data_IF_289917788569
#
_entry.id   IF_289917788569
#
_cell.length_a   1.000
_cell.length_b   1.000
_cell.length_c   1.000
_cell.angle_alpha   90.00
_cell.angle_beta   90.00
_cell.angle_gamma   90.00
#
_symmetry.space_group_name_H-M   'P 1'
#
loop_
_entity.id
_entity.type
_entity.pdbx_description
1 polymer ?
#
# COMPACT_ATOMS: atom_id res chain seq x y z
N UNK A 1 -18.89 -10.79 13.30
CA UNK A 1 -19.86 -12.05 13.24
C UNK A 1 -19.98 -12.17 11.88
N UNK A 2 -20.06 -13.64 11.13
CA UNK A 2 -19.70 -14.23 9.53
C UNK A 2 -21.55 -14.38 9.39
N UNK A 3 -22.21 -13.47 8.53
CA UNK A 3 -23.68 -13.45 8.43
C UNK A 3 -24.29 -14.81 7.90
N UNK A 4 -23.47 -15.15 6.79
CA UNK A 4 -24.21 -16.13 5.93
C UNK A 4 -22.82 -16.02 4.68
N UNK A 5 -22.98 -17.97 5.00
CA UNK A 5 -22.04 -18.55 4.06
C UNK A 5 -21.99 -19.14 2.97
N UNK A 6 -21.75 -19.05 1.87
CA UNK A 6 -22.30 -19.97 1.01
C UNK A 6 -21.27 -19.51 -0.50
N UNK A 7 -21.45 -20.48 -1.61
CA UNK A 7 -20.81 -20.62 -2.73
C UNK A 7 -20.26 -19.38 -3.47
N UNK A 8 -21.11 -18.54 -3.50
CA UNK A 8 -20.82 -17.43 -3.71
C UNK A 8 -20.32 -16.33 -3.14
N UNK A 9 -19.75 -16.50 -1.69
CA UNK A 9 -19.03 -15.87 -0.94
C UNK A 9 -19.86 -15.76 0.54
N UNK A 10 -19.03 -14.46 1.09
CA UNK A 10 -20.49 -14.66 2.51
C UNK A 10 -19.67 -13.16 2.79
N UNK A 11 -20.49 -12.37 3.61
CA UNK A 11 -20.77 -11.03 4.72
C UNK A 11 -20.13 -11.35 5.89
N UNK A 12 -19.75 -10.00 6.42
CA UNK A 12 -18.81 -10.23 7.76
C UNK A 12 -19.22 -8.98 8.40
N UNK A 13 -20.46 -8.82 9.80
CA UNK A 13 -20.73 -7.39 10.13
C UNK A 13 -19.39 -7.35 10.85
N UNK A 14 -19.26 -5.90 11.02
CA UNK A 14 -18.22 -5.28 12.09
C UNK A 14 -18.64 -4.54 12.57
N UNK A 15 -18.71 -3.81 13.93
CA UNK A 15 -18.90 -2.12 14.75
C UNK A 15 -19.41 -1.15 13.36
N UNK A 16 -18.33 -0.82 12.96
CA UNK A 16 -17.74 0.17 12.48
C UNK A 16 -18.26 0.35 10.87
N UNK A 17 -17.85 -1.02 10.29
CA UNK A 17 -17.43 -1.50 8.75
C UNK A 17 -18.19 -2.90 8.43
N UNK A 18 -18.50 -2.93 7.59
CA UNK A 18 -19.29 -4.08 6.92
C UNK A 18 -18.16 -4.93 5.55
N UNK A 19 -17.99 -5.83 5.89
CA UNK A 19 -17.23 -6.44 4.74
C UNK A 19 -17.84 -7.69 4.00
N UNK A 20 -17.33 -7.79 2.83
CA UNK A 20 -17.94 -8.81 2.04
C UNK A 20 -16.72 -9.52 1.29
N UNK A 21 -16.87 -10.60 1.08
CA UNK A 21 -15.76 -11.56 0.33
C UNK A 21 -16.90 -12.09 -1.40
N UNK A 22 -16.21 -11.95 -2.25
CA UNK A 22 -16.67 -12.31 -3.51
C UNK A 22 -15.84 -13.35 -3.76
N UNK A 23 -16.08 -14.74 -4.58
CA UNK A 23 -15.25 -15.67 -4.98
C UNK A 23 -14.45 -15.21 -6.37
N UNK A 24 -13.63 -15.17 -7.11
CA UNK A 24 -12.51 -16.10 -6.14
C UNK A 24 -11.46 -15.25 -5.26
N UNK A 25 -11.09 -13.85 -5.66
CA UNK A 25 -10.79 -12.62 -4.67
C UNK A 25 -10.95 -11.81 -4.13
N UNK A 26 -11.94 -11.54 -4.23
CA UNK A 26 -12.36 -10.02 -4.51
C UNK A 26 -13.18 -10.05 -2.49
N UNK A 27 -12.22 -8.91 -2.30
CA UNK A 27 -13.10 -8.27 -0.82
C UNK A 27 -12.98 -6.80 -0.40
N UNK A 28 -14.89 -6.67 -0.49
CA UNK A 28 -15.02 -5.23 -0.17
C UNK A 28 -15.31 -4.71 1.07
N UNK A 29 -14.68 -3.84 1.21
CA UNK A 29 -15.18 -3.35 2.93
C UNK A 29 -15.27 -2.28 2.98
N UNK A 30 -16.80 -1.52 3.49
CA UNK A 30 -17.27 -0.57 3.53
C UNK A 30 -17.70 0.18 4.63
N UNK A 31 -17.64 1.30 4.69
CA UNK A 31 -18.00 1.87 6.46
C UNK A 31 -19.88 2.28 6.25
N UNK A 32 -20.18 1.71 8.02
CA UNK A 32 -21.63 1.77 8.23
C UNK A 32 -22.07 3.16 7.74
N UNK A 33 -23.49 3.49 7.71
CA UNK A 33 -24.01 4.52 8.34
C UNK A 33 -23.90 4.63 9.61
N UNK A 34 -23.18 5.84 10.29
CA UNK A 34 -23.65 6.34 11.55
C UNK A 34 -25.09 6.53 11.45
N UNK A 35 -26.14 5.73 11.76
CA UNK A 35 -27.75 6.14 12.31
C UNK A 35 -27.31 7.53 13.58
N UNK A 36 -27.46 8.55 13.59
CA UNK A 36 -27.73 9.57 14.26
C UNK A 36 -29.02 9.26 15.06
N UNK A 37 -29.41 7.89 15.95
CA UNK A 37 -30.72 7.88 16.97
C UNK A 37 -29.98 8.05 18.07
N UNK A 38 -29.78 9.01 18.59
CA UNK A 38 -30.32 9.25 20.39
C UNK A 38 -30.10 10.52 20.72
N UNK A 39 -31.37 11.29 20.84
CA UNK A 39 -31.18 12.92 21.48
C UNK A 39 -32.42 13.30 21.44
N UNK A 40 -33.55 13.39 21.96
CA UNK A 40 -34.21 14.42 22.24
C UNK A 40 -35.32 14.44 21.67
N UNK A 41 -36.68 14.44 21.79
CA UNK A 41 -37.66 14.70 21.75
C UNK A 41 -37.65 16.22 21.91
N UNK A 42 -38.69 16.85 20.69
CA UNK A 42 -39.39 18.04 20.52
C UNK A 42 -39.90 18.27 19.26
N UNK A 43 -40.99 18.84 19.17
CA UNK A 43 -41.85 19.04 18.21
C UNK A 43 -41.60 20.56 17.16
N UNK A 44 -41.84 20.28 16.40
CA UNK A 44 -42.31 21.14 15.28
C UNK A 44 -41.23 20.98 13.76
N UNK A 45 -41.84 20.57 12.87
CA UNK A 45 -41.32 20.24 11.42
C UNK A 45 -40.26 21.13 11.36
N UNK A 46 -39.39 20.89 10.70
CA UNK A 46 -38.19 21.11 9.49
C UNK A 46 -37.62 20.28 8.62
N UNK A 47 -37.98 20.08 7.58
CA UNK A 47 -37.58 19.84 6.46
C UNK A 47 -36.31 18.89 6.92
N UNK A 48 -36.00 17.27 6.95
CA UNK A 48 -34.89 16.02 7.18
C UNK A 48 -33.88 16.37 5.73
N UNK A 49 -33.08 17.27 5.75
CA UNK A 49 -32.00 17.11 4.75
C UNK A 49 -31.69 15.96 5.00
N UNK A 50 -31.79 14.73 3.92
CA UNK A 50 -31.02 13.91 3.73
C UNK A 50 -29.33 13.84 4.02
N UNK A 51 -28.84 14.11 4.95
CA UNK A 51 -27.48 14.35 4.95
C UNK A 51 -26.58 12.96 4.22
N UNK A 52 -26.02 13.67 3.35
CA UNK A 52 -25.26 12.65 2.37
C UNK A 52 -24.31 11.79 3.47
N UNK A 53 -24.37 10.85 3.57
CA UNK A 53 -23.59 9.90 4.65
C UNK A 53 -22.40 9.89 3.53
N UNK A 54 -21.02 10.12 4.75
CA UNK A 54 -19.96 9.83 4.57
C UNK A 54 -20.14 8.37 4.51
N UNK A 55 -19.04 8.15 3.01
CA UNK A 55 -18.95 6.71 2.92
C UNK A 55 -17.25 6.43 2.32
N UNK A 56 -16.40 5.32 3.01
CA UNK A 56 -15.19 5.20 2.37
C UNK A 56 -15.25 3.10 2.23
N UNK A 57 -14.73 3.32 1.26
CA UNK A 57 -15.19 1.57 0.62
C UNK A 57 -13.63 1.28 -0.03
N UNK A 58 -13.12 0.26 0.55
CA UNK A 58 -11.91 -0.77 0.16
C UNK A 58 -12.32 -1.81 -0.90
N UNK A 59 -12.03 -1.82 -1.83
CA UNK A 59 -12.04 -3.02 -2.74
C UNK A 59 -10.50 -3.57 -3.03
N UNK A 60 -10.29 -4.85 -2.45
CA UNK A 60 -8.87 -5.34 -2.96
C UNK A 60 -9.22 -6.97 -3.71
N UNK A 61 -8.49 -6.92 -4.42
CA UNK A 61 -8.13 -7.96 -5.26
C UNK A 61 -7.16 -8.91 -5.27
N UNK A 62 -6.76 -10.19 -4.42
CA UNK A 62 -5.79 -10.63 -4.20
C UNK A 62 -6.00 -11.91 -5.23
N UNK A 63 -5.51 -11.80 -6.31
CA UNK A 63 -5.43 -12.70 -7.38
C UNK A 63 -4.17 -13.65 -6.99
N UNK A 64 -3.93 -15.12 -6.98
CA UNK A 64 -3.38 -16.05 -6.92
C UNK A 64 -2.71 -15.94 -8.40
N UNK A 65 -1.52 -15.63 -8.76
CA UNK A 65 -0.82 -15.95 -9.94
C UNK A 65 0.09 -17.31 -10.08
N UNK A 66 1.19 -17.64 -8.98
CA UNK A 66 1.81 -19.15 -8.80
C UNK A 66 2.15 -19.28 -7.46
N UNK A 67 2.75 -20.38 -6.98
CA UNK A 67 2.77 -20.32 -5.56
C UNK A 67 4.42 -19.69 -5.07
N UNK A 68 3.26 -19.11 -3.66
CA UNK A 68 4.21 -17.88 -3.27
C UNK A 68 4.48 -16.59 -4.22
N UNK A 69 3.43 -16.26 -5.57
CA UNK A 69 3.21 -15.13 -6.04
C UNK A 69 1.99 -14.49 -5.85
N UNK A 70 1.52 -13.72 -5.26
CA UNK A 70 0.17 -13.22 -5.69
C UNK A 70 -0.04 -12.08 -6.05
N UNK A 71 -1.26 -11.66 -6.72
CA UNK A 71 -1.30 -9.65 -7.24
C UNK A 71 -2.13 -9.33 -6.45
N UNK A 72 -1.46 -8.43 -6.07
CA UNK A 72 -2.52 -7.35 -5.39
C UNK A 72 -3.10 -6.34 -6.06
N UNK A 73 -4.54 -5.60 -6.10
CA UNK A 73 -5.13 -4.88 -6.88
C UNK A 73 -5.98 -3.95 -5.81
N UNK A 74 -6.04 -2.94 -5.83
CA UNK A 74 -7.35 -2.25 -4.81
C UNK A 74 -7.52 -0.88 -5.39
N UNK A 75 -8.44 -0.88 -4.44
CA UNK A 75 -9.31 0.96 -5.07
C UNK A 75 -9.87 1.36 -3.95
N UNK A 76 -9.58 2.42 -3.16
CA UNK A 76 -10.67 3.18 -2.43
C UNK A 76 -11.42 4.11 -2.61
N UNK A 77 -12.52 3.58 -3.34
CA UNK A 77 -13.27 5.32 -3.77
C UNK A 77 -14.47 5.58 -2.40
N UNK A 78 -14.46 7.10 -2.77
CA UNK A 78 -14.75 7.69 -1.55
C UNK A 78 -16.01 8.91 -2.06
N UNK A 79 -16.90 9.05 -1.45
CA UNK A 79 -18.03 9.57 -1.73
C UNK A 79 -18.26 11.00 -1.12
N UNK A 80 -16.70 11.76 -0.56
CA UNK A 80 -16.65 12.77 0.52
C UNK A 80 -15.10 13.14 0.00
N UNK A 81 -15.32 14.37 0.27
CA UNK A 81 -13.66 15.35 -0.42
C UNK A 81 -13.35 15.30 -1.70
N UNK A 82 -14.42 14.98 -2.73
CA UNK A 82 -13.90 15.10 -3.69
C UNK A 82 -13.69 15.95 -4.62
N UNK A 83 -13.69 17.29 -4.01
CA UNK A 83 -13.21 18.50 -4.64
C UNK A 83 -11.52 18.49 -4.57
N UNK A 84 -11.00 17.60 -3.78
CA UNK A 84 -9.78 17.35 -3.21
C UNK A 84 -8.99 16.65 -4.41
N UNK A 85 -9.69 16.23 -5.26
CA UNK A 85 -9.18 15.56 -6.50
C UNK A 85 -9.40 16.26 -7.70
N UNK A 86 -9.88 17.44 -7.69
CA UNK A 86 -9.54 18.79 -8.63
C UNK A 86 -8.45 19.46 -8.34
N UNK A 87 -8.19 19.73 -7.28
CA UNK A 87 -6.18 20.51 -6.52
C UNK A 87 -5.70 19.60 -6.30
N UNK A 88 -5.37 18.50 -5.92
CA UNK A 88 -4.54 17.40 -5.89
C UNK A 88 -4.49 16.64 -6.68
N UNK A 89 -3.15 16.36 -7.42
CA UNK A 89 -2.95 15.24 -8.28
C UNK A 89 -3.33 13.59 -8.10
N UNK A 90 -3.90 12.76 -9.11
CA UNK A 90 -4.44 11.56 -8.31
C UNK A 90 -3.19 10.51 -8.03
N UNK A 91 -1.91 10.71 -8.21
CA UNK A 91 -0.76 10.43 -7.88
C UNK A 91 -0.25 10.21 -6.66
N UNK A 92 -0.58 11.25 -5.97
CA UNK A 92 -0.16 12.01 -4.45
C UNK A 92 -0.92 10.96 -3.77
N UNK A 93 -2.31 10.92 -3.95
CA UNK A 93 -3.30 10.23 -3.10
C UNK A 93 -2.71 8.10 -3.58
N UNK A 94 -2.48 7.99 -4.51
CA UNK A 94 -1.49 6.73 -4.58
C UNK A 94 -0.74 6.04 -3.85
N UNK A 95 0.22 7.23 -3.96
CA UNK A 95 2.03 7.24 -2.72
C UNK A 95 0.93 7.21 -1.43
N UNK A 96 0.26 7.60 -1.36
CA UNK A 96 0.05 7.94 0.64
C UNK A 96 -0.69 6.79 0.46
N UNK A 97 -1.64 6.00 0.06
CA UNK A 97 -1.97 4.63 0.01
C UNK A 97 -1.23 3.50 0.18
N UNK A 98 -0.41 3.63 -0.95
CA UNK A 98 0.91 2.77 -1.24
C UNK A 98 2.28 2.56 0.13
N UNK A 99 2.02 3.68 0.69
CA UNK A 99 2.70 3.78 2.37
C UNK A 99 2.06 2.56 3.20
N UNK A 100 0.92 2.51 3.39
CA UNK A 100 -0.15 2.07 4.41
C UNK A 100 -0.26 0.60 4.09
N UNK A 101 0.24 0.17 2.75
CA UNK A 101 -0.10 -0.89 2.23
C UNK A 101 1.57 -1.71 2.26
N UNK A 102 2.48 -0.93 2.25
CA UNK A 102 4.41 -1.60 2.13
C UNK A 102 4.60 -1.64 3.35
N UNK A 103 3.72 -1.08 4.37
CA UNK A 103 3.94 -1.23 6.12
C UNK A 103 3.35 -2.58 6.47
N UNK A 104 2.50 -2.96 5.48
CA UNK A 104 1.58 -4.21 5.68
C UNK A 104 2.14 -5.47 5.22
N UNK A 105 2.47 -5.34 4.10
CA UNK A 105 3.66 -6.12 3.25
C UNK A 105 4.52 -6.59 3.58
N UNK A 106 4.96 -5.57 4.45
CA UNK A 106 6.55 -6.25 5.30
C UNK A 106 6.19 -7.01 6.41
N UNK A 107 5.18 -6.36 7.00
CA UNK A 107 4.75 -7.82 8.54
C UNK A 107 4.38 -9.33 7.72
N UNK A 108 3.48 -9.52 6.27
CA UNK A 108 3.46 -10.54 5.85
C UNK A 108 4.42 -11.34 5.89
N UNK A 109 5.79 -10.24 4.75
CA UNK A 109 6.53 -10.80 4.64
C UNK A 109 7.87 -11.29 5.80
N UNK A 110 7.63 -10.46 7.00
CA UNK A 110 8.56 -11.22 8.12
C UNK A 110 8.34 -12.58 8.21
N UNK A 111 6.59 -12.42 8.48
CA UNK A 111 6.01 -13.97 8.97
C UNK A 111 6.23 -15.01 7.82
N UNK A 112 6.39 -14.75 7.08
CA UNK A 112 6.97 -15.97 6.06
C UNK A 112 8.51 -15.79 5.39
N UNK A 113 9.39 -15.00 6.28
CA UNK A 113 10.79 -14.89 5.95
C UNK A 113 11.83 -15.42 7.25
N UNK A 114 10.83 -15.90 8.96
CA UNK A 114 11.67 -15.75 9.64
C UNK A 114 12.64 -17.44 9.83
N UNK A 115 11.89 -18.02 8.39
CA UNK A 115 12.64 -19.74 8.54
C UNK A 115 13.73 -19.69 7.43
N UNK A 116 14.35 -18.43 6.81
CA UNK A 116 15.39 -18.75 6.10
C UNK A 116 16.73 -17.78 6.18
N UNK A 117 16.90 -17.10 7.65
CA UNK A 117 17.77 -15.83 7.48
C UNK A 117 18.98 -16.30 8.46
N UNK A 118 19.62 -17.09 8.36
CA UNK A 118 21.00 -17.28 9.64
C UNK A 118 21.76 -16.18 9.71
N UNK A 119 21.78 -14.83 10.35
CA UNK A 119 22.21 -14.19 10.85
C UNK A 119 22.24 -14.44 12.08
N UNK A 120 23.71 -14.31 12.63
CA UNK A 120 23.94 -15.13 14.05
C UNK A 120 24.04 -13.64 15.03
N UNK A 121 23.46 -12.22 14.75
CA UNK A 121 23.47 -11.03 15.25
C UNK A 121 22.45 -10.60 16.65
N UNK A 122 21.43 -11.24 16.49
CA UNK A 122 19.88 -10.85 17.55
C UNK A 122 19.68 -12.38 18.02
N UNK A 123 20.65 -13.05 18.55
CA UNK A 123 20.09 -14.03 19.48
C UNK A 123 19.45 -14.16 21.24
N UNK A 124 19.46 -12.83 21.59
CA UNK A 124 19.23 -13.05 22.84
C UNK A 124 18.03 -12.53 23.77
N UNK A 125 17.10 -11.68 23.11
CA UNK A 125 15.60 -11.49 24.16
C UNK A 125 14.30 -11.62 23.28
N UNK A 126 14.23 -12.09 21.85
CA UNK A 126 13.20 -12.46 21.30
C UNK A 126 13.40 -13.80 20.80
N UNK A 127 12.89 -14.73 21.79
CA UNK A 127 13.93 -16.07 21.28
C UNK A 127 12.20 -17.31 21.48
N UNK A 128 11.08 -16.68 22.25
CA UNK A 128 9.88 -17.31 21.85
C UNK A 128 8.56 -17.15 21.65
N UNK A 129 8.08 -15.85 20.98
CA UNK A 129 6.79 -15.19 20.71
C UNK A 129 6.76 -14.88 18.76
N UNK A 130 7.89 -14.88 18.45
CA UNK A 130 8.00 -14.58 16.69
C UNK A 130 8.65 -15.64 15.97
N UNK A 131 9.13 -17.04 16.58
CA UNK A 131 9.45 -18.30 15.55
C UNK A 131 8.24 -19.28 15.09
N UNK A 132 7.53 -18.69 14.32
CA UNK A 132 7.15 -19.82 13.41
C UNK A 132 6.14 -19.16 12.00
N UNK A 133 6.92 -19.60 10.90
CA UNK A 133 6.15 -19.54 9.53
C UNK A 133 4.50 -20.01 9.48
N UNK A 134 3.53 -19.73 9.78
CA UNK A 134 2.02 -19.65 9.81
C UNK A 134 1.37 -20.44 8.69
N UNK A 135 2.38 -20.12 6.96
CA UNK A 135 2.04 -21.50 6.31
C UNK A 135 2.77 -22.78 6.52
N UNK A 136 3.94 -23.05 7.17
CA UNK A 136 4.43 -24.02 7.04
C UNK A 136 3.86 -25.06 8.20
N UNK A 137 3.22 -23.94 9.45
CA UNK A 137 2.32 -25.53 10.71
C UNK A 137 1.24 -25.40 10.07
N UNK A 138 0.59 -24.75 8.61
CA UNK A 138 -0.65 -24.63 8.07
C UNK A 138 -0.11 -25.88 7.21
N UNK A 139 0.89 -26.25 6.39
CA UNK A 139 1.24 -27.74 5.65
C UNK A 139 1.47 -28.57 6.98
N UNK A 140 1.77 -28.70 8.36
CA UNK A 140 1.98 -29.66 9.36
C UNK A 140 0.91 -30.09 9.54
N UNK A 141 -0.22 -29.28 9.89
CA UNK A 141 -1.31 -29.19 10.53
C UNK A 141 -2.14 -29.88 9.73
N UNK A 142 -2.22 -29.48 8.81
CA UNK A 142 -2.99 -29.69 7.72
C UNK A 142 -4.07 -28.40 7.18
N UNK A 143 -4.67 -28.09 6.31
CA UNK A 143 -5.22 -26.84 5.95
C UNK A 143 -6.57 -27.07 6.80
N UNK A 144 -7.32 -28.28 6.63
CA UNK A 144 -8.86 -28.64 7.48
C UNK A 144 -8.51 -28.08 8.84
N UNK A 145 -6.90 -28.06 9.43
CA UNK A 145 -6.64 -27.47 10.56
C UNK A 145 -6.05 -26.64 10.67
N UNK A 146 -5.87 -25.58 9.95
CA UNK A 146 -5.38 -24.17 10.23
C UNK A 146 -5.58 -23.72 11.13
N UNK A 147 -6.49 -23.51 12.30
CA UNK A 147 -6.55 -22.82 13.32
C UNK A 147 -5.71 -23.52 14.83
N UNK A 148 -5.22 -24.75 14.55
CA UNK A 148 -4.63 -24.80 15.47
C UNK A 148 -3.16 -24.61 15.32
N UNK A 149 -2.59 -24.04 13.42
CA UNK A 149 -1.60 -23.17 13.27
C UNK A 149 -1.48 -21.49 13.29
N UNK A 150 -2.70 -21.29 13.38
CA UNK A 150 -2.70 -19.37 13.02
C UNK A 150 -4.10 -19.11 13.46
N UNK A 151 -4.45 -18.89 15.12
CA UNK A 151 -6.15 -18.51 15.32
C UNK A 151 -5.90 -17.84 16.42
N UNK A 152 -6.22 -16.54 16.46
CA UNK A 152 -6.68 -15.40 17.23
C UNK A 152 -7.99 -14.71 17.42
N UNK A 153 -8.48 -14.73 18.44
CA UNK A 153 -9.85 -15.17 18.94
C UNK A 153 -10.26 -13.48 18.98
N UNK A 154 -10.07 -12.72 18.16
CA UNK A 154 -10.83 -11.79 17.73
C UNK A 154 -11.88 -11.49 16.54
N UNK A 155 -12.84 -10.15 17.10
CA UNK A 155 -13.52 -9.90 15.66
C UNK A 155 -13.19 -9.11 14.36
N UNK A 156 -11.94 -8.89 14.75
CA UNK A 156 -10.73 -8.62 13.28
C UNK A 156 -10.72 -9.51 12.48
N UNK A 157 -10.44 -10.99 13.09
CA UNK A 157 -10.17 -12.13 11.74
C UNK A 157 -11.66 -12.75 11.63
N UNK A 158 -13.13 -12.43 11.73
CA UNK A 158 -13.86 -12.56 10.92
C UNK A 158 -13.65 -13.05 9.52
N UNK A 159 -13.20 -11.88 9.12
CA UNK A 159 -12.91 -11.96 7.66
C UNK A 159 -12.28 -13.40 6.97
N UNK A 160 -10.67 -13.09 7.62
CA UNK A 160 -9.93 -14.24 7.34
C UNK A 160 -10.30 -15.65 8.01
N UNK A 161 -11.36 -15.96 8.44
CA UNK A 161 -12.12 -17.18 9.33
C UNK A 161 -13.34 -17.14 8.29
N UNK A 162 -13.82 -16.45 7.50
CA UNK A 162 -15.05 -16.15 7.00
C UNK A 162 -14.36 -17.37 5.72
N UNK A 163 -13.31 -16.63 5.22
CA UNK A 163 -12.26 -17.16 3.98
C UNK A 163 -11.97 -18.30 4.11
N UNK A 164 -11.20 -18.78 5.41
CA UNK A 164 -10.73 -20.32 5.37
C UNK A 164 -11.56 -21.04 4.96
N UNK A 165 -12.98 -20.77 5.93
CA UNK A 165 -13.96 -21.79 5.71
C UNK A 165 -14.74 -22.19 4.80
N UNK A 166 -14.90 -20.61 3.93
CA UNK A 166 -15.38 -21.06 2.51
C UNK A 166 -14.30 -21.45 1.56
N UNK A 167 -13.00 -21.49 1.77
CA UNK A 167 -11.79 -22.10 0.73
C UNK A 167 -12.15 -23.52 0.66
N UNK A 168 -12.13 -23.85 2.21
CA UNK A 168 -12.65 -25.43 2.30
C UNK A 168 -13.42 -26.51 2.28
N UNK A 169 -14.68 -25.49 2.57
CA UNK A 169 -15.88 -26.01 2.32
C UNK A 169 -16.36 -26.01 0.78
N UNK A 170 -15.73 -24.97 -0.06
CA UNK A 170 -16.22 -24.64 -1.68
C UNK A 170 -15.18 -24.80 -2.72
N UNK A 171 -13.80 -24.63 -2.44
CA UNK A 171 -12.64 -24.71 -3.36
C UNK A 171 -11.75 -25.93 -2.60
N UNK A 172 -11.90 -26.96 -2.35
CA UNK A 172 -11.33 -28.23 -1.78
C UNK A 172 -10.11 -27.55 -1.29
N UNK A 173 -10.41 -26.55 -0.22
CA UNK A 173 -9.18 -26.35 0.91
C UNK A 173 -7.43 -25.42 0.23
N UNK A 174 -7.84 -25.82 -1.25
CA UNK A 174 -6.40 -25.41 -1.93
C UNK A 174 -6.56 -24.71 -2.77
N UNK A 175 -5.92 -23.44 -3.48
CA UNK A 175 -5.53 -22.64 -4.87
C UNK A 175 -5.61 -24.02 -6.06
N UNK A 176 -6.16 -24.29 -6.72
CA UNK A 176 -5.85 -24.72 -8.06
C UNK A 176 -4.69 -23.95 -8.73
N UNK A 177 -3.78 -24.62 -8.71
CA UNK A 177 -2.64 -24.21 -9.31
C UNK A 177 -2.71 -23.99 -10.65
N UNK A 178 -3.27 -25.28 -11.34
CA UNK A 178 -3.42 -25.49 -12.77
C UNK A 178 -2.36 -26.55 -13.19
N UNK A 179 -1.08 -26.72 -12.56
CA UNK A 179 0.29 -26.74 -12.66
C UNK A 179 0.82 -27.63 -11.77
N UNK A 180 2.46 -28.17 -11.73
CA UNK A 180 2.59 -29.08 -10.83
C UNK A 180 3.31 -27.93 -9.68
N UNK A 181 2.78 -28.00 -8.83
CA UNK A 181 2.94 -27.21 -6.64
C UNK A 181 3.93 -28.60 -6.05
N UNK A 182 5.19 -28.38 -5.91
CA UNK A 182 5.63 -29.18 -5.43
C UNK A 182 5.38 -28.98 -3.83
N UNK A 183 4.34 -28.01 -3.35
CA UNK A 183 4.82 -27.56 -1.84
C UNK A 183 5.65 -26.71 -0.90
N UNK A 184 6.61 -26.49 -1.77
CA UNK A 184 7.96 -25.42 -1.85
C UNK A 184 8.00 -24.29 -2.59
N UNK A 185 7.71 -23.06 -1.47
CA UNK A 185 7.88 -21.43 -2.07
C UNK A 185 9.09 -21.55 -2.75
N UNK A 186 9.06 -20.32 -3.66
CA UNK A 186 10.03 -19.85 -4.03
C UNK A 186 10.91 -19.22 -2.74
N UNK A 187 12.22 -18.87 -2.92
CA UNK A 187 12.90 -18.07 -1.81
C UNK A 187 12.55 -16.75 -2.01
N UNK A 188 12.72 -15.97 -0.49
CA UNK A 188 12.29 -14.83 -0.49
C UNK A 188 13.23 -14.05 -1.43
N UNK A 189 12.92 -13.14 -2.15
CA UNK A 189 13.99 -11.80 -2.95
C UNK A 189 14.19 -10.73 -1.63
N UNK A 190 15.57 -10.13 -2.01
CA UNK A 190 15.71 -9.16 -0.78
C UNK A 190 14.74 -8.27 -0.42
N UNK A 191 14.86 -7.58 0.96
CA UNK A 191 13.57 -6.73 1.16
C UNK A 191 13.59 -5.38 0.46
N UNK A 192 14.09 -4.57 0.06
CA UNK A 192 15.02 -3.64 -1.28
C UNK A 192 13.68 -3.81 -2.29
N UNK A 193 13.88 -5.23 -2.96
CA UNK A 193 13.87 -5.53 -4.07
C UNK A 193 12.18 -6.19 -3.48
N UNK A 194 11.16 -6.31 -2.70
CA UNK A 194 10.13 -6.31 -2.50
C UNK A 194 9.89 -5.51 -1.86
N UNK A 195 9.92 -4.31 -1.52
CA UNK A 195 9.72 -2.99 -1.41
C UNK A 195 9.53 -2.26 -2.50
N UNK A 196 10.08 -2.54 -3.52
CA UNK A 196 10.36 -1.67 -5.06
C UNK A 196 8.54 -1.10 -5.05
N UNK A 197 8.18 0.15 -5.19
CA UNK A 197 7.09 0.25 -5.37
C UNK A 197 7.20 0.83 -7.19
N UNK A 198 8.83 0.80 -7.41
CA UNK A 198 8.03 0.76 -9.00
C UNK A 198 8.19 -0.28 -9.70
N UNK A 199 8.19 -0.86 -9.92
CA UNK A 199 7.92 -2.26 -10.58
C UNK A 199 6.44 -3.05 -10.14
N UNK A 200 6.69 -2.86 -9.04
CA UNK A 200 5.22 -2.97 -8.25
C UNK A 200 3.77 -2.09 -8.53
N UNK A 201 4.17 -1.11 -8.41
CA UNK A 201 2.73 -0.41 -9.27
C UNK A 201 3.25 1.21 -10.21
N UNK A 202 4.11 1.65 -10.18
CA UNK A 202 4.53 2.97 -11.03
C UNK A 202 4.11 2.50 -12.04
N UNK A 203 5.02 1.08 -12.79
CA UNK A 203 5.19 0.94 -14.07
C UNK A 203 4.03 0.99 -14.58
N UNK A 204 3.26 0.64 -13.99
CA UNK A 204 1.21 -0.53 -14.20
C UNK A 204 0.47 0.66 -13.79
N UNK A 205 0.31 1.61 -12.99
CA UNK A 205 -0.30 2.67 -13.17
C UNK A 205 -0.08 4.12 -13.67
N UNK A 206 -0.65 3.81 -15.02
CA UNK A 206 -0.57 5.41 -15.72
C UNK A 206 -0.74 6.86 -15.07
N UNK A 207 -1.04 7.17 -13.88
CA UNK A 207 -1.23 7.85 -13.36
C UNK A 207 0.27 8.48 -13.06
N UNK A 208 0.93 7.57 -11.91
CA UNK A 208 2.02 7.50 -11.41
C UNK A 208 3.12 7.73 -12.30
N UNK A 209 3.23 6.61 -13.73
CA UNK A 209 3.96 6.38 -14.31
C UNK A 209 4.33 7.95 -15.32
N UNK A 210 2.94 8.65 -15.29
CA UNK A 210 2.88 10.12 -15.76
C UNK A 210 3.88 11.01 -15.02
N UNK A 211 3.60 10.96 -13.52
CA UNK A 211 4.01 11.69 -12.48
C UNK A 211 5.61 11.83 -12.58
N UNK A 212 5.83 9.87 -12.70
CA UNK A 212 7.38 9.81 -12.24
C UNK A 212 8.05 9.95 -13.70
N UNK A 213 7.59 10.17 -14.77
CA UNK A 213 8.24 10.61 -15.88
C UNK A 213 8.71 12.20 -16.41
N UNK A 214 7.10 12.61 -15.39
CA UNK A 214 7.54 14.18 -15.80
C UNK A 214 8.76 15.33 -14.50
N UNK A 215 8.75 14.53 -13.57
CA UNK A 215 9.55 14.53 -12.09
C UNK A 215 10.82 14.32 -12.73
N UNK A 216 11.07 13.09 -13.01
CA UNK A 216 12.16 13.16 -13.69
C UNK A 216 12.61 13.89 -14.76
N UNK A 217 12.22 14.35 -16.04
CA UNK A 217 12.30 15.37 -16.77
C UNK A 217 12.55 16.59 -16.12
N UNK A 218 11.63 17.12 -15.11
CA UNK A 218 11.61 18.28 -14.52
C UNK A 218 13.49 18.44 -13.57
N UNK A 219 13.43 17.47 -13.14
CA UNK A 219 15.31 17.22 -12.52
C UNK A 219 16.05 17.37 -13.85
N UNK A 220 16.19 16.54 -14.68
CA UNK A 220 17.41 17.14 -15.82
C UNK A 220 17.04 18.48 -16.11
N UNK A 221 15.93 18.99 -16.45
CA UNK A 221 15.40 20.16 -16.82
C UNK A 221 16.26 21.24 -15.51
N UNK A 222 16.12 21.03 -14.26
CA UNK A 222 17.06 21.50 -13.38
C UNK A 222 18.25 22.01 -13.35
N UNK A 223 19.05 20.60 -13.61
CA UNK A 223 20.44 20.46 -13.57
C UNK A 223 21.22 20.97 -15.24
N UNK A 224 20.27 21.27 -16.26
CA UNK A 224 20.68 21.62 -17.36
C UNK A 224 20.57 23.40 -17.42
N UNK A 225 19.42 23.97 -16.84
CA UNK A 225 19.19 25.63 -16.66
C UNK A 225 20.31 25.87 -15.67
N UNK A 226 20.81 25.13 -14.68
CA UNK A 226 21.85 25.25 -13.61
C UNK A 226 23.22 25.59 -14.41
N UNK A 227 23.42 24.53 -14.68
CA UNK A 227 24.46 24.30 -15.75
C UNK A 227 25.03 25.38 -16.81
N UNK A 228 23.99 25.66 -17.41
CA UNK A 228 23.69 26.26 -18.77
C UNK A 228 23.76 28.16 -18.03
N UNK A 229 23.29 28.34 -16.88
CA UNK A 229 23.36 29.56 -16.32
C UNK A 229 24.59 29.85 -15.82
N UNK A 230 25.42 28.91 -15.26
CA UNK A 230 26.67 29.35 -15.05
C UNK A 230 27.82 29.57 -16.15
N UNK A 231 27.47 28.76 -17.21
CA UNK A 231 28.49 28.89 -18.48
C UNK A 231 27.61 30.24 -19.10
N UNK A 232 26.69 31.07 -19.15
CA UNK A 232 26.03 32.33 -19.71
C UNK A 232 27.37 33.31 -18.95
N UNK A 233 26.77 32.98 -17.14
CA UNK A 233 27.54 33.79 -16.39
C UNK A 233 29.12 34.25 -16.25
N UNK A 234 29.33 33.01 -16.84
CA UNK A 234 30.92 33.19 -16.63
C UNK A 234 31.67 33.49 -17.90
N UNK A 235 30.90 33.05 -19.18
CA UNK A 235 31.20 33.40 -20.54
C UNK A 235 31.20 34.91 -20.71
N UNK A 236 30.23 35.56 -20.01
CA UNK A 236 29.72 36.93 -20.28
C UNK A 236 31.17 37.67 -20.26
N UNK A 237 31.21 38.86 -21.00
CA UNK A 237 32.38 39.89 -20.88
C UNK A 237 32.27 41.27 -20.11
N UNK A 238 33.44 40.91 -19.10
CA UNK A 238 33.27 42.32 -18.52
C UNK A 238 32.69 43.11 -18.23
N UNK A 239 31.25 43.79 -17.79
CA UNK A 239 30.27 45.05 -18.48
C UNK A 239 29.49 44.78 -19.32
N UNK A 240 29.40 43.42 -19.78
CA UNK A 240 28.14 42.94 -20.72
C UNK A 240 26.55 42.78 -19.32
N UNK A 241 27.29 42.93 -18.41
CA UNK A 241 26.06 42.14 -17.28
C UNK A 241 26.46 42.87 -15.71
N UNK A 242 25.98 44.04 -15.36
CA UNK A 242 25.98 44.16 -14.15
C UNK A 242 26.20 43.16 -12.97
N UNK A 243 27.47 43.43 -11.99
CA UNK A 243 27.91 42.68 -10.82
C UNK A 243 26.72 42.07 -10.18
N UNK A 244 26.00 42.56 -9.76
CA UNK A 244 24.18 42.50 -9.15
C UNK A 244 23.36 41.12 -9.71
N UNK A 245 23.63 41.06 -11.25
CA UNK A 245 22.79 40.50 -12.25
C UNK A 245 23.56 39.03 -11.92
N UNK A 246 25.21 39.33 -12.15
CA UNK A 246 25.88 38.29 -12.30
C UNK A 246 25.80 37.61 -10.57
N UNK A 247 25.68 38.12 -9.57
CA UNK A 247 25.73 37.26 -8.83
C UNK A 247 24.09 36.75 -8.58
N UNK A 248 23.22 37.38 -9.09
CA UNK A 248 21.81 36.49 -9.01
C UNK A 248 21.81 35.70 -9.58
N UNK A 249 22.39 35.66 -11.09
CA UNK A 249 22.29 34.25 -11.96
C UNK A 249 22.93 32.98 -11.36
N UNK A 250 23.94 33.26 -10.80
CA UNK A 250 24.71 32.34 -10.08
C UNK A 250 24.23 32.01 -8.51
N UNK A 251 23.24 32.42 -7.92
CA UNK A 251 23.19 32.05 -6.71
C UNK A 251 21.24 31.01 -7.07
N UNK A 252 20.86 31.58 -8.41
CA UNK A 252 19.52 31.34 -8.83
C UNK A 252 20.11 29.26 -9.33
N UNK A 253 21.00 29.34 -10.33
CA UNK A 253 22.03 28.30 -10.84
C UNK A 253 21.83 27.17 -9.39
N UNK A 254 22.29 27.56 -8.70
CA UNK A 254 23.27 26.84 -7.48
C UNK A 254 21.62 26.16 -6.83
N UNK A 255 20.43 27.18 -6.51
CA UNK A 255 19.28 26.74 -6.15
C UNK A 255 18.45 25.71 -7.09
N UNK A 256 18.71 26.35 -8.37
CA UNK A 256 17.95 25.20 -9.30
C UNK A 256 19.12 23.60 -9.19
N UNK A 257 20.20 23.68 -9.04
CA UNK A 257 20.60 22.64 -8.64
C UNK A 257 20.87 21.87 -7.26
N UNK A 258 20.22 22.47 -6.06
CA UNK A 258 20.01 21.55 -5.35
C UNK A 258 18.59 21.85 -5.05
N UNK A 259 17.68 22.13 -5.21
CA UNK A 259 16.59 21.75 -6.00
C UNK A 259 16.26 20.31 -6.77
N UNK A 260 17.52 20.42 -7.94
CA UNK A 260 16.73 19.46 -8.42
C UNK A 260 18.14 17.84 -7.45
N UNK A 261 18.20 18.08 -6.72
CA UNK A 261 18.50 16.97 -5.55
C UNK A 261 17.71 16.47 -4.62
N UNK A 262 17.03 17.41 -4.09
CA UNK A 262 15.72 17.54 -3.37
C UNK A 262 14.64 16.90 -4.49
N UNK A 263 14.65 17.02 -5.73
CA UNK A 263 13.93 16.19 -6.14
C UNK A 263 13.98 15.25 -6.16
N UNK A 264 15.64 14.89 -6.86
CA UNK A 264 15.82 13.48 -6.83
C UNK A 264 15.57 12.44 -5.64
N UNK A 265 15.58 13.09 -4.65
CA UNK A 265 15.49 12.50 -3.43
C UNK A 265 13.58 12.25 -3.10
N UNK A 266 13.21 12.83 -3.50
CA UNK A 266 11.70 12.98 -3.59
C UNK A 266 10.98 11.97 -4.58
N UNK A 267 11.45 11.78 -5.41
CA UNK A 267 11.29 10.54 -6.65
C UNK A 267 11.44 9.31 -6.19
N UNK A 268 12.81 9.14 -5.59
CA UNK A 268 13.98 8.50 -4.75
C UNK A 268 11.99 7.41 -4.01
N UNK A 269 12.35 8.54 -2.83
CA UNK A 269 11.17 8.04 -1.28
C UNK A 269 9.93 7.64 -2.28
N UNK A 270 9.29 8.54 -3.01
CA UNK A 270 7.97 8.69 -3.47
C UNK A 270 7.88 7.23 -4.51
N UNK A 271 8.62 6.80 -5.08
CA UNK A 271 8.51 5.97 -6.52
C UNK A 271 9.08 4.66 -6.66
N UNK A 272 10.33 4.48 -5.82
CA UNK A 272 11.19 3.55 -5.07
C UNK A 272 11.02 3.02 -4.41
N UNK A 273 11.69 3.08 -3.33
CA UNK A 273 11.52 2.85 -1.93
C UNK A 273 11.61 3.59 -0.72
N UNK A 274 11.12 3.50 0.45
CA UNK A 274 10.42 3.72 1.83
C UNK A 274 11.08 2.42 2.86
N UNK A 275 12.05 3.27 3.69
CA UNK A 275 11.85 2.27 4.77
C UNK A 275 11.30 1.99 5.67
N UNK A 276 10.41 1.60 6.10
CA UNK A 276 9.81 0.96 7.35
C UNK A 276 11.01 -0.12 8.29
N UNK A 277 10.95 1.45 9.24
CA UNK A 277 11.36 0.93 10.93
C UNK A 277 10.73 0.69 11.68
N UNK A 278 10.14 -0.73 11.69
CA UNK A 278 9.05 -1.07 12.87
C UNK A 278 9.64 -1.13 14.22
N UNK A 279 11.28 -1.28 14.61
CA UNK A 279 11.94 -1.85 15.60
C UNK A 279 12.12 -0.23 16.52
N UNK A 280 11.65 0.71 16.04
CA UNK A 280 11.93 2.31 16.85
C UNK A 280 10.65 3.18 17.00
N UNK A 281 9.37 2.70 17.44
CA UNK A 281 8.09 3.61 17.71
C UNK A 281 7.76 2.92 19.31
#
# INVERSE_FOLDING_TARGET
>A
MIEKLDINGFKTDQRWSNSKFLPPCVFYAYTKPVDQANGSESSVGTKKETSVQRSFVLIFFCIPVSPGNSRLIWSFPRNFGVWIDKVVPRWTFHVAQNLILDSDLYLLHIELLVGSVGQPYYRFLGSAILRDNNERKIMDVGNANWHKACFVPTKSDALVIGFRKWLNKYAGGQVDWRGKYSGALPPTPPKEQLMDRYWSHVVNCRSCNIAYKGLNALEVVLQVVSIVSIGIAAAAKQGAISAVARTTVVLLAVLFYASSRLLTHFIYKNFHYHGYDHAFR
#
